data_IF_037507140767
#
_entry.id   IF_037507140767
#
_cell.length_a   1.000
_cell.length_b   1.000
_cell.length_c   1.000
_cell.angle_alpha   90.00
_cell.angle_beta   90.00
_cell.angle_gamma   90.00
#
_symmetry.space_group_name_H-M   'P 1'
#
loop_
_entity.id
_entity.type
_entity.pdbx_description
1 polymer ?
#
# COMPACT_ATOMS: atom_id res chain seq x y z
N UNK A 1 -21.38 -12.31 8.24
CA UNK A 1 -21.41 -12.70 6.76
C UNK A 1 -22.32 -10.93 6.46
N UNK A 2 -21.14 -10.18 6.16
CA UNK A 2 -21.60 -8.97 5.67
C UNK A 2 -22.36 -8.66 4.29
N UNK A 3 -23.34 -7.90 4.57
CA UNK A 3 -24.46 -7.97 3.64
C UNK A 3 -24.01 -6.39 2.72
N UNK A 4 -23.69 -7.20 0.97
CA UNK A 4 -23.17 -5.48 0.44
C UNK A 4 -24.48 -5.44 -0.73
N UNK A 5 -24.78 -4.13 -0.73
CA UNK A 5 -25.71 -3.68 -1.56
C UNK A 5 -24.65 -3.23 -2.67
N UNK A 6 -25.32 -3.23 -4.08
CA UNK A 6 -24.33 -3.35 -4.97
C UNK A 6 -24.77 -1.59 -5.15
N UNK A 7 -23.99 -0.61 -4.77
CA UNK A 7 -23.64 0.96 -5.02
C UNK A 7 -23.37 0.99 -6.42
N UNK A 8 -24.48 1.58 -7.26
CA UNK A 8 -24.69 2.31 -8.67
C UNK A 8 -24.14 3.76 -8.40
N UNK A 9 -23.01 3.93 -8.98
CA UNK A 9 -22.29 5.38 -8.57
C UNK A 9 -20.57 5.54 -8.51
N UNK A 10 -20.48 6.48 -9.03
CA UNK A 10 -18.95 6.75 -9.16
C UNK A 10 -17.96 7.36 -8.02
N UNK A 11 -18.39 7.24 -7.33
CA UNK A 11 -17.56 7.06 -5.88
C UNK A 11 -18.17 6.06 -4.78
N UNK A 12 -17.90 4.73 -4.78
CA UNK A 12 -18.08 3.87 -3.86
C UNK A 12 -17.01 3.53 -2.36
N UNK A 13 -15.92 3.80 -2.57
CA UNK A 13 -15.03 3.86 -1.74
C UNK A 13 -15.15 4.93 -0.67
N UNK A 14 -15.23 6.33 -0.48
CA UNK A 14 -15.37 7.27 0.61
C UNK A 14 -16.28 6.50 1.06
N UNK A 15 -17.66 6.19 0.87
CA UNK A 15 -18.61 6.40 1.84
C UNK A 15 -19.02 5.30 2.27
N UNK A 16 -18.31 4.34 2.61
CA UNK A 16 -18.53 3.17 3.13
C UNK A 16 -17.74 2.28 4.05
N UNK A 17 -16.39 3.63 4.11
CA UNK A 17 -15.43 3.15 4.73
C UNK A 17 -15.65 4.17 6.70
N UNK A 18 -14.76 3.15 7.42
CA UNK A 18 -14.79 4.60 8.77
C UNK A 18 -14.04 5.01 8.89
N UNK A 19 -13.11 6.18 7.95
CA UNK A 19 -12.63 6.90 7.89
C UNK A 19 -13.69 8.01 7.30
N UNK A 20 -14.57 7.84 7.06
CA UNK A 20 -15.83 9.41 7.18
C UNK A 20 -16.43 10.35 7.84
N UNK A 21 -15.50 11.42 8.12
CA UNK A 21 -15.14 12.10 9.17
C UNK A 21 -14.22 12.67 9.73
N UNK A 22 -12.89 11.58 9.15
CA UNK A 22 -11.62 11.86 10.09
C UNK A 22 -10.87 12.72 8.78
N UNK A 23 -11.13 12.65 7.71
CA UNK A 23 -10.27 12.81 6.79
C UNK A 23 -11.46 14.02 5.50
N UNK A 24 -10.78 15.08 5.16
CA UNK A 24 -11.51 15.75 3.62
C UNK A 24 -11.56 14.75 2.50
N UNK A 25 -12.68 14.46 1.83
CA UNK A 25 -12.50 13.71 0.60
C UNK A 25 -12.19 14.36 -0.62
N UNK A 26 -12.13 15.57 -0.42
CA UNK A 26 -11.06 16.23 -1.37
C UNK A 26 -9.42 16.22 -1.02
N UNK A 27 -9.43 16.69 0.32
CA UNK A 27 -7.80 16.26 -0.07
C UNK A 27 -7.37 14.45 -0.08
N UNK A 28 -8.26 13.62 0.20
CA UNK A 28 -7.88 11.89 -0.11
C UNK A 28 -7.78 11.54 -1.39
N UNK A 29 -8.73 12.67 -2.07
CA UNK A 29 -8.68 12.17 -3.49
C UNK A 29 -7.12 12.76 -4.43
N UNK A 30 -6.96 13.73 -3.72
CA UNK A 30 -5.42 14.61 -4.21
C UNK A 30 -4.44 14.09 -3.73
N UNK A 31 -4.30 13.43 -3.07
CA UNK A 31 -2.95 12.62 -2.70
C UNK A 31 -2.86 11.31 -2.70
N UNK A 32 -1.71 11.33 -3.17
CA UNK A 32 -0.39 10.58 -3.85
C UNK A 32 0.66 10.01 -3.58
N UNK A 33 1.02 8.95 -3.08
CA UNK A 33 2.06 7.83 -2.69
C UNK A 33 3.28 7.92 -3.50
N UNK A 34 4.30 9.17 -3.31
CA UNK A 34 5.20 8.96 -4.23
C UNK A 34 6.16 7.86 -4.17
N UNK A 35 5.59 6.31 -4.90
CA UNK A 35 6.39 5.32 -5.11
C UNK A 35 6.05 4.73 -6.02
N UNK A 36 7.06 4.03 -6.96
CA UNK A 36 6.92 3.71 -8.06
C UNK A 36 7.57 2.09 -8.55
N UNK A 37 6.80 0.90 -8.40
CA UNK A 37 7.55 -0.17 -8.05
C UNK A 37 7.47 -1.02 -9.57
N UNK A 38 8.50 -0.30 -10.45
CA UNK A 38 8.67 -1.27 -12.18
C UNK A 38 8.44 -2.48 -12.16
N UNK A 39 7.88 -2.70 -13.17
CA UNK A 39 8.20 -4.18 -13.42
C UNK A 39 9.56 -5.04 -14.29
N UNK A 40 10.09 -5.85 -13.68
CA UNK A 40 11.17 -6.07 -14.57
C UNK A 40 11.76 -6.46 -15.95
N UNK A 41 10.11 -6.25 -16.50
CA UNK A 41 10.44 -5.81 -18.06
C UNK A 41 10.91 -4.17 -18.17
N UNK A 42 9.94 -3.46 -17.60
CA UNK A 42 10.21 -1.99 -17.68
C UNK A 42 11.63 -1.57 -17.37
N UNK A 43 12.06 -1.99 -15.67
CA UNK A 43 13.15 -1.81 -15.19
C UNK A 43 14.43 -1.77 -16.69
N UNK A 44 14.04 -3.62 -17.07
CA UNK A 44 14.95 -3.62 -18.40
C UNK A 44 14.70 -2.78 -19.69
N UNK A 45 13.93 -2.37 -19.94
CA UNK A 45 13.57 -1.42 -20.80
C UNK A 45 14.31 0.38 -20.37
N UNK A 46 14.32 0.65 -19.34
CA UNK A 46 14.68 1.62 -19.00
C UNK A 46 16.15 1.63 -19.28
N UNK A 47 16.65 0.55 -18.94
CA UNK A 47 18.59 0.45 -18.70
C UNK A 47 18.93 0.33 -19.91
N UNK A 48 18.28 -0.53 -20.81
CA UNK A 48 18.68 -0.85 -22.31
C UNK A 48 18.41 0.72 -23.33
N UNK A 49 17.63 1.57 -22.91
CA UNK A 49 17.09 2.52 -23.29
C UNK A 49 18.41 3.91 -23.36
N UNK A 50 18.73 3.69 -21.85
CA UNK A 50 20.00 4.60 -21.51
C UNK A 50 20.97 4.19 -22.01
N UNK A 51 21.35 2.89 -22.27
CA UNK A 51 22.58 2.58 -22.45
C UNK A 51 24.12 2.58 -22.13
N UNK A 52 23.89 2.99 -21.22
CA UNK A 52 25.61 2.94 -20.37
C UNK A 52 26.10 1.68 -19.61
N UNK A 53 24.47 0.93 -19.58
CA UNK A 53 24.77 -0.20 -18.70
C UNK A 53 24.57 -1.83 -19.30
N UNK A 54 25.17 -2.77 -19.28
CA UNK A 54 24.77 -4.03 -19.75
C UNK A 54 24.03 -5.20 -18.76
N UNK A 55 23.01 -5.21 -18.94
CA UNK A 55 22.22 -6.56 -17.60
C UNK A 55 22.86 -7.63 -17.97
N UNK A 56 24.27 -8.48 -17.43
CA UNK A 56 24.42 -9.74 -17.00
C UNK A 56 23.23 -10.48 -16.17
N UNK A 57 22.64 -9.93 -15.12
CA UNK A 57 21.62 -10.90 -14.71
C UNK A 57 20.39 -9.96 -13.82
N UNK A 58 19.71 -10.04 -13.70
CA UNK A 58 18.25 -9.62 -13.10
C UNK A 58 17.69 -10.68 -12.48
N UNK A 59 17.56 -10.45 -11.22
CA UNK A 59 16.39 -11.23 -10.09
C UNK A 59 15.68 -10.49 -9.98
N UNK A 60 14.28 -10.88 -9.32
CA UNK A 60 13.18 -10.81 -8.76
C UNK A 60 13.16 -11.21 -7.40
N UNK A 61 13.43 -10.31 -6.54
CA UNK A 61 13.73 -11.53 -5.11
C UNK A 61 11.63 -10.95 -4.81
N UNK A 62 10.91 -12.15 -4.13
CA UNK A 62 9.81 -12.26 -3.87
C UNK A 62 10.23 -11.68 -2.38
N UNK A 63 9.75 -10.08 -2.03
CA UNK A 63 10.03 -10.19 -0.61
C UNK A 63 9.36 -10.74 -0.04
N UNK A 64 8.18 -11.41 0.38
CA UNK A 64 7.07 -12.48 0.70
C UNK A 64 7.48 -13.20 1.17
N UNK A 65 8.33 -14.22 0.58
CA UNK A 65 9.21 -15.37 0.69
C UNK A 65 9.93 -14.91 2.42
N UNK A 66 10.57 -14.03 2.04
CA UNK A 66 11.89 -13.35 2.79
C UNK A 66 11.97 -12.47 3.89
N UNK A 67 10.19 -11.66 3.67
CA UNK A 67 10.26 -10.85 5.30
C UNK A 67 9.93 -11.40 6.08
N UNK A 68 11.32 -11.40 7.24
CA UNK A 68 11.25 -11.63 8.65
C UNK A 68 9.49 -11.83 8.90
N UNK A 69 8.96 -12.69 9.67
CA UNK A 69 7.93 -13.61 10.63
C UNK A 69 7.38 -12.05 11.27
N UNK A 70 8.41 -11.13 11.67
CA UNK A 70 7.48 -10.45 12.46
C UNK A 70 6.94 -9.33 11.48
N UNK A 71 7.03 -9.34 10.22
CA UNK A 71 6.05 -8.40 9.28
C UNK A 71 4.90 -8.57 8.99
N UNK A 72 4.72 -10.20 9.60
CA UNK A 72 3.00 -10.74 9.60
C UNK A 72 2.56 -10.35 11.07
N UNK A 73 3.08 -9.85 11.76
CA UNK A 73 2.03 -9.25 12.73
C UNK A 73 1.52 -8.08 12.09
N UNK A 74 0.13 -7.80 12.48
CA UNK A 74 -0.69 -6.46 11.88
C UNK A 74 0.26 -5.24 11.92
N UNK A 75 0.52 -4.83 13.58
CA UNK A 75 1.16 -4.02 14.61
C UNK A 75 2.77 -3.73 13.38
N UNK A 76 3.51 -4.85 13.67
CA UNK A 76 4.81 -4.56 13.20
C UNK A 76 4.80 -4.06 11.71
N UNK A 77 4.03 -4.51 10.75
CA UNK A 77 3.65 -4.05 9.40
C UNK A 77 2.84 -2.56 9.30
N UNK A 78 1.96 -2.04 10.07
CA UNK A 78 1.38 -0.87 10.59
C UNK A 78 2.26 0.08 10.86
N UNK A 79 3.18 -0.15 12.05
CA UNK A 79 4.19 0.20 12.30
C UNK A 79 5.65 0.60 11.11
N UNK A 80 5.71 -0.59 10.24
CA UNK A 80 6.93 0.11 9.57
C UNK A 80 5.95 0.90 8.22
N UNK A 81 4.77 0.96 8.13
CA UNK A 81 4.45 1.71 7.24
C UNK A 81 4.44 3.21 7.49
N UNK A 82 3.80 3.42 8.67
CA UNK A 82 4.11 4.86 9.37
C UNK A 82 5.84 5.09 9.22
N UNK A 83 6.58 4.20 9.91
CA UNK A 83 7.66 4.62 9.69
C UNK A 83 7.94 5.40 8.49
N UNK A 84 7.61 4.83 6.91
CA UNK A 84 8.04 5.02 5.64
C UNK A 84 7.05 6.46 5.46
N UNK A 85 5.88 6.76 6.05
CA UNK A 85 4.89 7.03 4.97
C UNK A 85 4.10 8.65 6.40
N UNK A 86 4.60 8.49 7.45
CA UNK A 86 4.05 9.63 8.27
C UNK A 86 4.28 10.84 7.89
N UNK A 87 5.45 11.08 7.06
CA UNK A 87 5.53 12.56 6.87
C UNK A 87 4.95 13.08 6.13
N UNK A 88 4.94 12.51 4.96
CA UNK A 88 4.23 12.87 3.54
C UNK A 88 2.76 12.71 4.00
N UNK A 89 1.91 11.86 5.15
CA UNK A 89 0.52 11.50 5.60
C UNK A 89 0.38 12.75 6.39
N UNK A 90 1.30 13.45 7.29
CA UNK A 90 1.07 14.45 8.07
C UNK A 90 0.94 15.75 7.66
N UNK A 91 2.05 15.88 6.39
CA UNK A 91 1.83 16.95 6.01
C UNK A 91 0.93 17.32 5.54
N UNK A 92 0.27 16.22 4.71
CA UNK A 92 -1.40 16.80 3.69
C UNK A 92 -2.32 16.58 4.68
N UNK A 93 -2.72 15.98 5.94
CA UNK A 93 -3.82 15.66 6.33
C UNK A 93 -3.61 16.14 7.77
N UNK A 94 -2.33 16.00 8.35
CA UNK A 94 -2.44 16.37 9.50
C UNK A 94 -2.14 15.69 10.57
N UNK A 95 -2.52 16.17 11.95
CA UNK A 95 -2.43 15.00 12.65
C UNK A 95 -3.50 13.77 12.68
N UNK A 96 -3.22 12.85 11.62
CA UNK A 96 -4.10 11.54 12.10
C UNK A 96 -3.81 9.87 11.86
N UNK A 97 -1.81 10.44 12.37
CA UNK A 97 -1.50 9.19 12.30
C UNK A 97 -1.93 7.97 13.03
N UNK A 98 -2.67 8.48 14.79
CA UNK A 98 -2.88 8.06 15.31
C UNK A 98 -4.36 6.75 15.13
N UNK A 99 -4.92 7.66 14.55
CA UNK A 99 -6.03 6.97 13.93
C UNK A 99 -5.73 6.30 12.75
N UNK A 100 -5.17 6.43 11.72
CA UNK A 100 -4.52 5.70 10.42
C UNK A 100 -3.70 4.15 11.15
N UNK A 101 -3.30 4.16 12.47
CA UNK A 101 -2.49 2.82 12.89
C UNK A 101 -3.81 2.31 13.62
N UNK A 102 -4.49 2.50 14.27
CA UNK A 102 -5.37 2.22 14.99
C UNK A 102 -6.71 1.45 13.74
N UNK A 103 -7.48 2.10 12.96
CA UNK A 103 -7.67 1.68 11.82
C UNK A 103 -7.12 0.31 10.98
N UNK A 104 -5.41 0.65 10.63
CA UNK A 104 -4.88 -0.26 9.88
C UNK A 104 -4.70 -1.04 10.31
N UNK A 105 -4.20 -1.53 11.88
CA UNK A 105 -4.14 -2.55 12.56
C UNK A 105 -5.43 -3.23 12.58
N UNK A 106 -6.59 -2.71 12.90
CA UNK A 106 -7.69 -3.42 12.79
C UNK A 106 -7.88 -4.26 11.66
N UNK A 107 -7.39 -3.26 10.26
CA UNK A 107 -8.02 -4.08 8.97
C UNK A 107 -6.97 -5.12 8.74
N UNK A 108 -5.59 -5.39 8.92
CA UNK A 108 -5.12 -6.02 9.16
C UNK A 108 -4.55 -6.94 10.02
N UNK A 109 -5.50 -7.17 10.96
CA UNK A 109 -5.92 -8.41 12.08
C UNK A 109 -7.22 -9.20 11.98
N UNK A 110 -7.59 -8.78 10.90
CA UNK A 110 -8.56 -9.28 10.26
C UNK A 110 -8.54 -10.85 9.74
N UNK A 111 -8.48 -12.06 9.90
CA UNK A 111 -7.95 -13.07 9.36
C UNK A 111 -8.53 -13.14 7.62
N UNK A 112 -7.41 -13.38 6.97
CA UNK A 112 -7.56 -13.46 5.63
C UNK A 112 -7.40 -12.33 4.86
N UNK A 113 -7.25 -11.50 5.53
CA UNK A 113 -7.30 -9.77 5.04
C UNK A 113 -5.38 -9.89 3.97
N UNK A 114 -4.89 -9.97 4.38
CA UNK A 114 -3.56 -10.17 4.03
C UNK A 114 -3.29 -11.09 2.28
N UNK A 115 -3.76 -12.41 2.51
CA UNK A 115 -3.37 -13.60 1.58
C UNK A 115 -4.71 -12.90 0.58
N UNK A 116 -5.67 -13.23 0.77
CA UNK A 116 -7.41 -12.36 0.01
C UNK A 116 -6.81 -11.34 -0.81
N UNK A 117 -5.94 -9.62 -0.38
CA UNK A 117 -5.10 -8.76 -0.86
C UNK A 117 -4.02 -8.81 -1.38
N UNK A 118 -3.38 -10.22 -1.30
CA UNK A 118 -2.41 -10.55 -2.25
C UNK A 118 -2.73 -11.24 -3.29
N UNK A 119 -3.89 -11.78 -2.96
CA UNK A 119 -4.60 -12.50 -4.16
C UNK A 119 -5.27 -11.57 -5.27
N UNK A 120 -5.37 -10.92 -5.00
CA UNK A 120 -6.10 -9.29 -5.61
C UNK A 120 -5.17 -8.20 -6.28
N UNK A 121 -3.91 -8.22 -5.06
CA UNK A 121 -2.82 -7.56 -5.70
C UNK A 121 -1.56 -7.89 -5.96
N UNK A 122 -1.41 -8.13 -6.88
CA UNK A 122 0.20 -9.51 -6.78
C UNK A 122 1.25 -8.23 -6.43
N UNK A 123 1.25 -6.83 -7.02
CA UNK A 123 2.19 -5.81 -6.53
C UNK A 123 3.07 -5.83 -5.18
N UNK A 124 3.72 -6.84 -5.07
CA UNK A 124 4.69 -6.89 -3.83
C UNK A 124 5.22 -5.08 -3.80
N UNK A 125 5.03 -4.80 -2.36
CA UNK A 125 5.47 -3.61 -2.02
C UNK A 125 7.20 -3.97 -2.15
N UNK A 126 7.69 -3.44 -3.18
CA UNK A 126 9.22 -3.40 -2.98
C UNK A 126 9.88 -2.33 -2.95
N UNK A 127 10.10 -2.43 -1.38
CA UNK A 127 11.21 -1.09 -0.50
C UNK A 127 12.52 -1.40 -1.31
N UNK A 128 12.93 -0.72 -1.64
CA UNK A 128 14.35 -0.54 -2.26
C UNK A 128 15.46 -0.37 -0.97
#
# INVERSE_FOLDING_TARGET
MVHMNQGQGETSYAHNSSIQGVIDKAKFDSFYVPVYGPSGEELREIIQDEGSFSIRDMRVYDATTDMDSMLFIPSSFVNYLRAIFEPIIVEHFGEVMDEFVRIAERRWSLEGSMQDERARNPRAMLAV
#
